data_IF_060074676357
#
_entry.id   IF_060074676357
#
_cell.length_a   1.000
_cell.length_b   1.000
_cell.length_c   1.000
_cell.angle_alpha   90.00
_cell.angle_beta   90.00
_cell.angle_gamma   90.00
#
_symmetry.space_group_name_H-M   'P 1'
#
loop_
_entity.id
_entity.type
_entity.pdbx_description
1 polymer ?
#
# COMPACT_ATOMS: atom_id res chain seq x y z
N UNK A 1 -19.15 -30.40 31.05
CA UNK A 1 -18.45 -30.36 29.82
C UNK A 1 -19.08 -30.98 28.35
N UNK A 2 -19.77 -32.20 28.78
CA UNK A 2 -20.81 -33.03 27.63
C UNK A 2 -21.30 -31.33 26.93
N UNK A 3 -22.17 -30.85 27.18
CA UNK A 3 -23.63 -29.75 27.08
C UNK A 3 -22.39 -28.96 25.90
N UNK A 4 -20.95 -28.20 26.41
CA UNK A 4 -19.87 -27.59 25.80
C UNK A 4 -19.73 -28.23 24.34
N UNK A 5 -19.41 -29.54 24.87
CA UNK A 5 -18.91 -30.64 23.08
C UNK A 5 -20.19 -30.73 22.39
N UNK A 6 -20.91 -30.84 22.81
CA UNK A 6 -22.69 -30.86 21.93
C UNK A 6 -23.24 -28.99 21.36
N UNK A 7 -22.32 -28.33 21.90
CA UNK A 7 -22.78 -26.87 21.34
C UNK A 7 -21.48 -26.68 20.01
N UNK A 8 -20.38 -26.79 20.29
CA UNK A 8 -18.96 -27.40 19.25
C UNK A 8 -19.59 -27.84 18.31
N UNK A 9 -20.24 -29.13 18.55
CA UNK A 9 -20.22 -30.05 17.17
C UNK A 9 -21.22 -29.77 16.84
N UNK A 10 -22.64 -29.21 17.25
CA UNK A 10 -23.86 -28.29 16.23
C UNK A 10 -23.11 -27.51 15.78
N UNK A 11 -22.40 -26.30 16.35
CA UNK A 11 -21.66 -25.09 15.62
C UNK A 11 -21.26 -25.64 14.18
N UNK A 12 -20.12 -26.64 14.09
CA UNK A 12 -19.71 -27.02 13.15
C UNK A 12 -20.34 -27.87 12.08
N UNK A 13 -21.19 -28.52 12.76
CA UNK A 13 -22.12 -29.20 11.71
C UNK A 13 -22.59 -28.10 10.60
N UNK A 14 -23.91 -27.40 11.58
CA UNK A 14 -24.17 -25.76 11.08
C UNK A 14 -23.62 -25.10 9.91
N UNK A 15 -22.33 -24.51 10.49
CA UNK A 15 -21.46 -24.14 9.35
C UNK A 15 -21.17 -25.20 8.51
N UNK A 16 -20.33 -25.73 8.38
CA UNK A 16 -20.57 -26.96 7.12
C UNK A 16 -21.55 -27.01 6.52
N UNK A 17 -22.52 -27.45 6.96
CA UNK A 17 -24.24 -27.45 5.97
C UNK A 17 -24.41 -26.04 5.60
N UNK A 18 -24.20 -24.96 5.92
CA UNK A 18 -24.36 -23.79 5.31
C UNK A 18 -23.12 -23.30 4.30
N UNK A 19 -22.33 -23.76 4.44
CA UNK A 19 -21.03 -23.71 3.37
C UNK A 19 -21.25 -24.65 2.21
N UNK A 20 -22.09 -26.49 2.21
CA UNK A 20 -22.48 -26.64 1.36
C UNK A 20 -23.84 -26.22 1.01
N UNK A 21 -24.71 -25.31 1.37
CA UNK A 21 -25.42 -24.73 0.48
C UNK A 21 -24.91 -23.84 0.00
N UNK A 22 -24.20 -22.80 0.42
CA UNK A 22 -24.15 -21.98 0.18
C UNK A 22 -23.15 -21.96 -1.03
N UNK A 23 -22.11 -23.11 -1.47
CA UNK A 23 -21.65 -23.59 -2.50
C UNK A 23 -22.48 -24.13 -3.73
N UNK A 24 -23.29 -24.91 -3.44
CA UNK A 24 -24.62 -24.54 -4.27
C UNK A 24 -25.23 -24.00 -4.93
N UNK A 25 -25.97 -23.19 -4.05
CA UNK A 25 -26.37 -22.08 -4.41
C UNK A 25 -25.80 -21.07 -5.57
N UNK A 26 -24.50 -20.70 -5.05
CA UNK A 26 -23.28 -19.74 -6.09
C UNK A 26 -23.45 -20.34 -7.62
N UNK A 27 -23.05 -22.04 -7.21
CA UNK A 27 -23.23 -23.18 -8.85
C UNK A 27 -24.39 -22.90 -9.37
N UNK A 28 -25.54 -22.62 -9.02
CA UNK A 28 -26.85 -22.76 -9.35
C UNK A 28 -27.29 -21.15 -9.86
N UNK A 29 -26.65 -20.53 -9.15
CA UNK A 29 -26.89 -18.90 -10.04
C UNK A 29 -25.62 -18.34 -10.75
N UNK A 30 -24.81 -19.06 -10.84
CA UNK A 30 -23.72 -18.91 -11.97
C UNK A 30 -23.96 -19.53 -13.52
N UNK A 31 -24.38 -18.78 -14.38
CA UNK A 31 -24.85 -19.00 -15.56
C UNK A 31 -23.75 -19.59 -16.42
N UNK A 32 -23.57 -20.32 -17.26
CA UNK A 32 -22.50 -21.05 -17.28
C UNK A 32 -21.67 -20.29 -18.98
N UNK A 33 -21.30 -18.70 -18.28
CA UNK A 33 -19.93 -18.52 -19.05
C UNK A 33 -18.94 -19.28 -19.09
N UNK A 34 -18.49 -20.62 -19.78
CA UNK A 34 -17.38 -21.02 -19.78
C UNK A 34 -16.63 -20.07 -20.07
N UNK A 35 -15.76 -19.63 -19.31
CA UNK A 35 -14.91 -18.85 -19.30
C UNK A 35 -13.89 -19.52 -19.05
N UNK A 36 -13.18 -19.84 -19.95
CA UNK A 36 -11.10 -20.77 -20.05
C UNK A 36 -10.31 -19.89 -18.89
N UNK A 37 -10.52 -20.30 -17.87
CA UNK A 37 -9.84 -19.64 -16.83
C UNK A 37 -8.45 -19.90 -16.30
N UNK A 38 -7.56 -19.28 -16.54
CA UNK A 38 -5.75 -19.83 -15.87
C UNK A 38 -6.07 -21.07 -15.09
N UNK A 39 -5.07 -21.98 -15.43
CA UNK A 39 -5.31 -23.27 -14.25
C UNK A 39 -5.01 -22.71 -12.16
N UNK A 40 -5.84 -23.13 -11.93
CA UNK A 40 -5.86 -22.61 -10.69
C UNK A 40 -4.34 -23.28 -9.54
N UNK A 41 -3.70 -22.96 -8.91
CA UNK A 41 -2.51 -23.82 -8.76
C UNK A 41 -2.94 -24.96 -7.37
N UNK A 42 -2.27 -25.96 -7.16
CA UNK A 42 -3.00 -26.79 -6.09
C UNK A 42 -2.65 -25.90 -4.70
N UNK A 43 -3.19 -26.57 -3.50
CA UNK A 43 -3.05 -25.46 -2.02
C UNK A 43 -3.68 -24.45 -1.33
N UNK A 44 -4.73 -24.16 -1.96
CA UNK A 44 -5.64 -23.18 -1.26
C UNK A 44 -6.38 -23.40 0.19
N UNK A 45 -6.21 -22.88 0.78
CA UNK A 45 -6.77 -22.85 2.15
C UNK A 45 -7.69 -22.21 2.40
N UNK A 46 -8.89 -22.55 2.78
CA UNK A 46 -10.00 -21.99 3.17
C UNK A 46 -10.43 -20.99 4.63
N UNK A 47 -10.22 -20.34 4.89
CA UNK A 47 -10.50 -18.73 3.99
C UNK A 47 -9.18 -17.71 3.19
N UNK A 48 -8.12 -18.66 3.67
CA UNK A 48 -6.91 -17.70 3.07
C UNK A 48 -6.33 -17.88 1.86
N UNK A 49 -6.60 -18.60 1.18
CA UNK A 49 -6.08 -18.95 0.00
C UNK A 49 -5.00 -19.70 0.28
N UNK A 50 -3.77 -18.54 -0.89
CA UNK A 50 -2.49 -19.44 -0.69
C UNK A 50 -1.89 -17.71 -0.54
N UNK A 51 -2.56 -17.08 0.48
CA UNK A 51 -1.24 -16.10 1.59
C UNK A 51 -0.02 -16.69 2.22
N UNK A 52 -0.78 -17.91 2.40
CA UNK A 52 0.44 -18.39 3.27
C UNK A 52 1.62 -18.33 2.48
N UNK A 53 1.67 -18.52 1.30
CA UNK A 53 2.82 -18.96 0.43
C UNK A 53 3.87 -17.47 0.77
N UNK A 54 2.94 -16.43 0.89
CA UNK A 54 3.72 -15.37 1.28
C UNK A 54 4.41 -14.66 2.43
N UNK A 55 4.03 -15.76 3.76
CA UNK A 55 4.45 -15.38 4.93
C UNK A 55 6.23 -15.82 4.90
N UNK A 56 6.59 -16.69 3.95
CA UNK A 56 8.08 -16.72 3.77
C UNK A 56 8.89 -15.56 3.91
N UNK A 57 10.41 -15.66 4.64
CA UNK A 57 11.46 -15.02 4.19
C UNK A 57 12.13 -14.48 3.37
N UNK A 58 11.26 -15.36 1.99
CA UNK A 58 11.52 -15.07 0.58
C UNK A 58 10.91 -14.47 0.24
N UNK A 59 11.43 -13.36 -0.98
CA UNK A 59 11.03 -11.96 -1.50
C UNK A 59 10.16 -12.57 -2.47
N UNK A 60 8.57 -11.83 -2.54
CA UNK A 60 7.80 -12.26 -2.93
C UNK A 60 7.95 -12.84 -4.88
N UNK A 61 8.75 -11.45 -5.19
CA UNK A 61 9.05 -11.72 -6.63
C UNK A 61 9.46 -13.26 -6.92
N UNK A 62 10.12 -14.03 -5.96
CA UNK A 62 11.54 -15.54 -6.74
C UNK A 62 10.10 -16.21 -5.89
N UNK A 63 9.17 -16.16 -5.14
CA UNK A 63 7.97 -17.26 -5.23
C UNK A 63 7.18 -17.10 -6.38
N UNK A 64 6.84 -16.05 -6.70
CA UNK A 64 6.11 -16.05 -8.15
C UNK A 64 6.95 -16.24 -9.26
N UNK A 65 8.09 -16.22 -9.44
CA UNK A 65 8.89 -16.23 -10.18
C UNK A 65 9.15 -18.28 -10.30
N UNK A 66 9.19 -18.71 -9.68
CA UNK A 66 9.51 -20.19 -8.93
C UNK A 66 7.88 -21.15 -9.45
N UNK A 67 6.64 -20.28 -8.78
CA UNK A 67 5.19 -20.70 -9.41
C UNK A 67 5.02 -21.11 -10.89
N UNK A 68 5.57 -19.08 -11.80
CA UNK A 68 5.52 -19.14 -13.22
C UNK A 68 6.61 -20.42 -13.73
N UNK A 69 7.52 -20.91 -13.13
CA UNK A 69 8.66 -21.35 -13.77
C UNK A 69 7.58 -23.26 -13.70
N UNK A 70 6.87 -23.43 -13.01
CA UNK A 70 6.11 -24.85 -12.13
C UNK A 70 4.70 -24.89 -13.11
N UNK A 71 3.88 -23.66 -13.02
CA UNK A 71 2.64 -23.71 -13.72
C UNK A 71 2.45 -22.95 -15.11
N UNK A 72 3.60 -22.68 -15.22
CA UNK A 72 3.42 -21.38 -16.51
C UNK A 72 3.51 -20.14 -16.52
N UNK A 73 3.35 -19.12 -17.74
CA UNK A 73 3.61 -18.21 -17.48
C UNK A 73 1.88 -17.25 -17.24
N UNK A 74 0.90 -18.18 -17.26
CA UNK A 74 -0.34 -17.45 -16.64
C UNK A 74 -1.42 -18.83 -16.10
N UNK A 75 -1.46 -18.11 -14.15
CA UNK A 75 -1.94 -19.31 -13.77
C UNK A 75 -2.77 -18.51 -12.73
N UNK A 76 -3.32 -18.78 -12.10
CA UNK A 76 -4.32 -19.11 -10.95
C UNK A 76 -3.99 -18.72 -8.95
N UNK A 77 -4.06 -18.19 -8.71
CA UNK A 77 -4.08 -18.36 -7.20
C UNK A 77 -4.96 -17.53 -6.38
N UNK A 78 -5.18 -17.84 -4.93
CA UNK A 78 -6.27 -17.09 -4.14
C UNK A 78 -5.61 -16.37 -3.10
N UNK A 79 -5.81 -14.95 -3.40
CA UNK A 79 -5.82 -14.04 -2.22
C UNK A 79 -6.63 -13.97 -1.38
N UNK A 80 -6.83 -14.80 -0.37
CA UNK A 80 -8.21 -14.90 0.54
C UNK A 80 -9.28 -15.72 -0.24
N UNK A 81 -10.47 -15.37 -0.13
CA UNK A 81 -11.31 -15.69 -0.86
C UNK A 81 -11.82 -15.24 -2.20
N UNK A 82 -10.21 -13.87 -3.08
CA UNK A 82 -10.69 -13.64 -4.27
C UNK A 82 -9.43 -14.57 -4.65
N UNK A 83 -9.56 -14.61 -6.11
CA UNK A 83 -9.17 -15.27 -6.76
C UNK A 83 -7.94 -14.16 -7.73
N UNK A 84 -6.52 -14.18 -7.86
CA UNK A 84 -5.72 -13.22 -8.67
C UNK A 84 -4.86 -13.95 -9.91
N UNK A 85 -4.96 -13.50 -11.04
CA UNK A 85 -4.15 -13.67 -11.97
C UNK A 85 -3.08 -13.49 -12.10
N UNK A 86 -2.19 -14.41 -12.21
CA UNK A 86 -0.18 -14.02 -12.43
C UNK A 86 -0.30 -14.26 -14.07
N UNK A 87 0.47 -13.41 -14.32
CA UNK A 87 0.70 -12.98 -15.50
C UNK A 87 2.45 -12.74 -15.80
N UNK A 88 3.42 -13.42 -16.04
CA UNK A 88 4.56 -13.84 -16.37
C UNK A 88 5.33 -13.45 -17.25
N UNK A 89 4.46 -13.49 -18.16
CA UNK A 89 5.17 -12.94 -19.87
C UNK A 89 4.82 -11.54 -19.88
N UNK A 90 6.05 -11.02 -21.06
CA UNK A 90 6.11 -9.26 -21.25
C UNK A 90 5.10 -9.56 -22.12
N UNK A 91 4.94 -10.26 -22.80
CA UNK A 91 3.98 -9.74 -24.62
C UNK A 91 2.43 -9.90 -24.09
N UNK A 92 2.02 -10.90 -22.77
CA UNK A 92 1.15 -10.82 -22.44
C UNK A 92 0.68 -9.16 -21.36
N UNK A 93 1.56 -8.88 -20.87
CA UNK A 93 1.45 -8.16 -19.63
C UNK A 93 1.30 -6.43 -20.30
N UNK A 94 2.26 -6.15 -21.63
CA UNK A 94 2.10 -5.24 -22.48
C UNK A 94 0.49 -5.01 -23.20
N UNK A 95 0.42 -6.52 -23.83
CA UNK A 95 -1.17 -6.67 -24.17
C UNK A 95 -2.11 -6.07 -23.02
N UNK A 96 -1.93 -6.20 -22.15
CA UNK A 96 -3.18 -6.07 -20.94
C UNK A 96 -3.30 -4.10 -21.05
N UNK A 97 -1.88 -3.95 -21.00
CA UNK A 97 -1.65 -2.08 -20.12
C UNK A 97 -1.71 -1.41 -21.58
N UNK A 98 -1.79 -2.00 -22.78
CA UNK A 98 -1.74 -1.24 -23.84
C UNK A 98 -3.41 -1.50 -24.86
N UNK A 99 -3.63 -2.21 -25.10
CA UNK A 99 -4.97 -3.15 -25.66
C UNK A 99 -5.62 -2.80 -25.15
N UNK A 100 -5.78 -3.89 -23.77
CA UNK A 100 -7.27 -3.85 -22.90
C UNK A 100 -6.94 -3.20 -21.74
N UNK A 101 -6.29 -1.71 -21.69
CA UNK A 101 -6.14 -1.35 -20.16
C UNK A 101 -6.96 -0.93 -19.60
N UNK A 102 -8.49 -0.50 -20.25
CA UNK A 102 -9.69 -0.28 -20.32
C UNK A 102 -10.28 -0.98 -19.50
N UNK A 103 -10.18 -2.44 -20.03
CA UNK A 103 -10.93 -3.66 -18.79
C UNK A 103 -9.99 -3.88 -17.72
N UNK A 104 -8.41 -3.48 -17.41
CA UNK A 104 -8.27 -3.69 -16.56
C UNK A 104 -8.54 -2.40 -15.34
N UNK A 105 -8.98 -1.17 -15.98
CA UNK A 105 -8.59 0.00 -15.36
C UNK A 105 -10.13 0.35 -14.81
N UNK A 106 -11.15 -0.81 -14.07
CA UNK A 106 -12.00 -1.13 -13.19
C UNK A 106 -11.29 -0.37 -11.61
N UNK A 107 -12.02 -0.32 -11.00
CA UNK A 107 -12.06 0.21 -9.29
C UNK A 107 -13.23 -0.50 -8.29
N UNK A 108 -13.13 -1.58 -8.08
CA UNK A 108 -14.45 -1.84 -7.33
C UNK A 108 -14.75 -1.31 -6.47
N UNK A 109 -16.13 -1.17 -5.90
CA UNK A 109 -16.36 -0.05 -4.54
C UNK A 109 -15.42 -1.11 -3.38
N UNK A 110 -14.66 -0.59 -2.76
CA UNK A 110 -14.15 -1.16 -1.65
C UNK A 110 -14.23 -0.42 -0.35
N UNK A 111 -14.51 -0.21 0.72
CA UNK A 111 -14.72 0.27 2.26
C UNK A 111 -14.02 1.59 1.67
N UNK A 112 -12.76 1.43 1.46
CA UNK A 112 -11.84 2.34 1.33
C UNK A 112 -12.48 3.39 0.02
N UNK A 113 -12.57 3.05 -0.77
CA UNK A 113 -13.85 3.76 -2.06
C UNK A 113 -14.48 4.67 -1.03
N UNK A 114 -15.29 3.85 -0.51
CA UNK A 114 -16.60 4.72 0.54
C UNK A 114 -16.16 5.20 1.36
N UNK A 115 -15.24 5.25 1.97
CA UNK A 115 -15.47 5.70 3.45
C UNK A 115 -14.14 7.11 3.06
N UNK A 116 -13.19 6.75 2.40
CA UNK A 116 -11.63 7.66 2.34
C UNK A 116 -12.08 8.97 1.04
N UNK A 117 -12.46 7.75 -0.14
CA UNK A 117 -12.78 8.24 -1.13
C UNK A 117 -14.19 8.58 -1.89
N UNK A 118 -15.23 9.36 -0.81
CA UNK A 118 -16.42 9.82 -0.46
C UNK A 118 -17.24 9.28 -1.58
N UNK A 119 -18.02 7.67 -1.45
CA UNK A 119 -18.59 7.20 -2.10
C UNK A 119 -17.80 6.66 -3.60
N UNK A 120 -16.76 6.64 -3.20
CA UNK A 120 -15.64 6.51 -4.95
C UNK A 120 -16.04 7.29 -5.71
N UNK A 121 -15.94 8.61 -5.15
CA UNK A 121 -16.27 9.79 -6.37
C UNK A 121 -14.66 10.44 -6.31
N UNK A 122 -13.91 10.00 -5.61
CA UNK A 122 -12.20 10.95 -5.37
C UNK A 122 -11.36 9.64 -6.40
N UNK A 123 -10.71 10.72 -7.18
CA UNK A 123 -9.98 10.26 -8.56
C UNK A 123 -9.24 9.18 -7.99
N UNK A 124 -9.07 8.74 -7.36
CA UNK A 124 -7.85 7.45 -6.79
C UNK A 124 -9.11 5.92 -6.59
N UNK A 125 -10.52 6.26 -6.52
CA UNK A 125 -11.19 5.39 -6.05
C UNK A 125 -12.32 5.21 -7.43
N UNK A 126 -12.64 6.38 -8.38
CA UNK A 126 -13.17 5.89 -9.07
C UNK A 126 -13.19 5.39 -10.42
N UNK A 127 -14.14 4.78 -10.54
CA UNK A 127 -14.51 3.71 -12.25
C UNK A 127 -14.11 4.20 -13.13
N UNK A 128 -13.37 3.41 -14.29
CA UNK A 128 -13.07 4.05 -15.08
C UNK A 128 -14.19 4.51 -16.48
N UNK A 129 -14.61 5.52 -16.68
CA UNK A 129 -15.37 5.74 -17.32
C UNK A 129 -15.47 7.57 -17.82
N UNK A 130 -16.66 7.78 -18.28
CA UNK A 130 -16.42 9.78 -18.54
C UNK A 130 -16.64 10.45 -17.29
N UNK A 131 -16.82 10.59 -16.10
CA UNK A 131 -16.55 11.09 -15.51
C UNK A 131 -15.21 10.95 -14.85
N UNK A 132 -14.64 10.30 -14.62
CA UNK A 132 -13.00 9.95 -14.14
C UNK A 132 -12.26 10.47 -15.46
N UNK A 133 -12.67 10.34 -16.86
CA UNK A 133 -11.80 11.37 -17.91
C UNK A 133 -11.76 12.39 -17.32
N UNK A 134 -13.09 13.18 -17.18
CA UNK A 134 -13.33 14.63 -16.82
C UNK A 134 -12.74 15.30 -15.93
N UNK A 135 -12.73 14.89 -14.75
CA UNK A 135 -12.10 15.07 -13.22
C UNK A 135 -10.16 14.48 -14.12
N UNK A 136 -9.99 13.66 -14.11
CA UNK A 136 -8.07 13.29 -14.75
C UNK A 136 -8.04 15.15 -15.81
N UNK A 137 -8.54 15.05 -16.60
CA UNK A 137 -8.32 16.40 -17.73
C UNK A 137 -8.01 17.80 -16.46
N UNK A 138 -9.17 17.77 -15.74
CA UNK A 138 -9.23 18.80 -14.74
C UNK A 138 -8.25 19.16 -13.43
N UNK A 139 -7.83 17.76 -13.22
CA UNK A 139 -6.41 17.60 -12.24
C UNK A 139 -5.56 17.23 -12.64
N UNK A 140 -5.34 17.46 -14.05
CA UNK A 140 -3.90 17.20 -14.77
C UNK A 140 -3.56 18.63 -15.31
N UNK A 141 -4.82 19.52 -16.14
CA UNK A 141 -4.68 20.93 -16.50
C UNK A 141 -4.22 21.84 -15.55
N UNK A 142 -5.17 21.86 -14.36
CA UNK A 142 -5.18 22.86 -13.39
C UNK A 142 -4.34 23.19 -12.35
N UNK A 143 -4.23 21.42 -11.85
CA UNK A 143 -3.18 21.06 -10.53
C UNK A 143 -2.58 20.56 -11.03
N UNK A 144 -1.68 19.80 -12.20
CA UNK A 144 -0.42 19.17 -12.23
C UNK A 144 0.37 20.37 -12.81
N UNK A 145 -0.28 20.88 -13.93
CA UNK A 145 0.29 21.73 -14.95
C UNK A 145 0.74 22.99 -14.00
N UNK A 146 0.09 23.27 -13.23
CA UNK A 146 -0.02 25.10 -12.74
C UNK A 146 1.12 24.80 -11.41
N UNK A 147 1.05 23.78 -10.89
CA UNK A 147 1.54 23.53 -9.45
C UNK A 147 2.98 23.03 -9.26
N UNK A 148 3.48 22.63 -10.80
CA UNK A 148 4.91 22.49 -10.85
C UNK A 148 5.98 23.15 -10.02
N UNK A 149 5.59 24.41 -10.39
CA UNK A 149 6.42 25.66 -9.62
C UNK A 149 6.78 25.78 -8.38
N UNK A 150 5.06 25.45 -7.90
CA UNK A 150 5.05 25.69 -6.22
C UNK A 150 5.61 24.03 -5.92
N UNK A 151 5.35 23.06 -6.37
CA UNK A 151 5.97 21.65 -5.90
C UNK A 151 7.48 21.81 -6.39
N UNK A 152 7.94 22.40 -6.83
CA UNK A 152 9.84 22.46 -6.78
C UNK A 152 10.22 23.79 -6.43
N UNK A 153 9.39 24.15 -5.64
CA UNK A 153 9.60 25.48 -4.39
C UNK A 153 10.05 24.63 -2.95
N UNK A 154 8.60 23.77 -3.12
CA UNK A 154 8.53 22.67 -2.27
C UNK A 154 9.85 21.45 -2.00
N UNK A 155 9.83 21.15 -3.14
CA UNK A 155 11.30 20.14 -3.05
C UNK A 155 12.73 20.97 -2.87
N UNK A 156 13.03 22.49 -3.61
CA UNK A 156 13.65 23.11 -2.96
C UNK A 156 14.06 23.61 -1.54
N UNK A 157 12.77 23.73 -0.99
CA UNK A 157 12.89 23.89 0.39
C UNK A 157 12.84 22.69 1.20
N UNK A 158 12.63 21.91 1.03
CA UNK A 158 12.94 20.24 1.24
C UNK A 158 14.26 20.15 1.29
N UNK A 159 15.04 20.10 0.04
CA UNK A 159 16.46 19.62 -0.37
C UNK A 159 17.32 21.07 1.23
N UNK A 160 17.03 22.26 1.00
CA UNK A 160 17.78 22.97 2.37
C UNK A 160 17.79 22.42 3.41
N UNK A 161 16.45 22.43 3.53
CA UNK A 161 16.19 21.44 5.18
C UNK A 161 16.90 20.29 5.40
N UNK A 162 17.16 19.38 4.50
CA UNK A 162 17.82 18.37 4.64
C UNK A 162 19.35 18.47 4.63
N UNK A 163 19.25 19.08 4.04
CA UNK A 163 21.17 20.02 3.90
C UNK A 163 21.65 20.79 4.98
N UNK A 164 20.99 21.66 5.52
CA UNK A 164 20.86 21.52 7.01
C UNK A 164 21.09 20.95 8.16
N UNK A 165 20.11 20.23 8.13
CA UNK A 165 19.87 19.01 9.08
C UNK A 165 21.39 18.09 9.33
N UNK A 166 21.91 17.88 7.83
CA UNK A 166 23.21 16.78 7.26
C UNK A 166 24.66 17.95 7.90
N UNK A 167 24.60 18.94 7.71
CA UNK A 167 25.56 19.89 8.06
C UNK A 167 25.41 20.22 9.69
N UNK A 168 24.58 20.21 10.54
CA UNK A 168 24.09 19.92 11.69
C UNK A 168 24.94 19.16 12.74
N UNK A 169 24.82 17.87 11.87
CA UNK A 169 25.64 16.56 12.25
C UNK A 169 26.93 16.45 11.96
N UNK A 170 27.28 16.84 11.04
CA UNK A 170 28.80 17.18 10.39
C UNK A 170 29.38 17.93 11.40
N UNK A 171 28.94 18.85 11.92
CA UNK A 171 29.52 20.07 13.06
C UNK A 171 29.17 19.37 14.39
N UNK A 172 29.06 18.79 14.64
CA UNK A 172 28.30 18.10 16.09
C UNK A 172 29.45 17.14 15.99
N UNK A 173 29.89 16.32 14.94
CA UNK A 173 30.73 15.52 14.86
C UNK A 173 31.97 16.10 14.93
N UNK A 174 32.34 16.73 14.61
CA UNK A 174 33.49 17.33 14.35
C UNK A 174 33.79 18.41 15.68
N UNK A 175 33.05 18.55 16.44
CA UNK A 175 32.98 19.39 17.97
C UNK A 175 33.22 18.46 18.52
N UNK A 176 32.97 17.11 18.11
CA UNK A 176 32.93 15.54 19.36
C UNK A 176 31.88 15.87 20.41
N UNK A 177 30.45 16.69 20.10
CA UNK A 177 29.57 17.10 21.02
C UNK A 177 28.76 15.56 21.07
N UNK A 178 28.57 14.98 22.20
CA UNK A 178 27.75 14.17 22.47
C UNK A 178 26.14 14.42 22.29
N UNK A 179 25.64 13.39 21.47
CA UNK A 179 24.47 13.33 21.43
C UNK A 179 23.56 12.12 22.04
N UNK A 180 22.54 11.86 23.12
CA UNK A 180 22.29 10.75 23.77
C UNK A 180 21.60 9.83 23.06
N UNK A 181 21.01 9.77 21.52
CA UNK A 181 20.11 9.29 20.72
C UNK A 181 21.13 9.38 19.45
N UNK A 182 21.46 8.19 18.59
CA UNK A 182 21.90 8.24 17.34
C UNK A 182 20.79 8.14 16.69
N UNK A 183 20.82 9.25 15.51
CA UNK A 183 19.80 9.08 14.64
C UNK A 183 20.13 8.50 12.96
N UNK A 184 19.29 8.39 12.49
CA UNK A 184 19.40 7.60 10.84
C UNK A 184 20.92 8.35 10.25
N UNK A 185 21.16 9.60 10.21
CA UNK A 185 22.15 10.37 9.52
C UNK A 185 23.46 10.20 10.28
N UNK A 186 23.56 10.07 11.91
CA UNK A 186 24.49 9.52 11.80
C UNK A 186 25.40 7.93 12.19
N UNK A 187 24.09 7.34 11.79
CA UNK A 187 24.44 5.91 11.18
C UNK A 187 25.30 6.07 9.99
N UNK A 188 24.65 6.44 9.24
CA UNK A 188 24.85 6.56 7.68
C UNK A 188 26.71 7.44 7.46
N UNK A 189 26.81 8.51 8.68
CA UNK A 189 27.95 8.93 8.56
C UNK A 189 28.83 7.84 9.13
N UNK A 190 28.85 6.99 10.03
CA UNK A 190 29.24 6.21 10.44
C UNK A 190 29.56 4.86 9.39
N UNK A 191 28.93 4.46 8.33
CA UNK A 191 28.99 3.63 7.53
C UNK A 191 29.43 3.32 6.17
N UNK A 192 29.45 5.27 5.82
CA UNK A 192 29.63 5.67 4.60
C UNK A 192 31.25 6.24 4.50
N UNK A 193 32.34 5.33 4.05
CA UNK A 193 33.70 5.78 4.05
C UNK A 193 33.76 6.72 2.86
N UNK A 194 34.39 7.82 2.51
CA UNK A 194 34.82 8.02 1.32
C UNK A 194 35.18 7.32 -0.17
N UNK A 195 35.74 6.09 0.63
CA UNK A 195 35.95 5.34 -0.21
C UNK A 195 35.46 4.59 -1.25
N UNK A 196 34.11 4.38 -0.68
CA UNK A 196 33.00 3.93 -1.25
C UNK A 196 32.40 4.45 -2.97
N UNK A 197 32.95 5.57 -3.35
CA UNK A 197 32.23 6.20 -4.10
C UNK A 197 32.59 6.23 -5.84
N UNK A 198 31.40 6.03 -6.54
CA UNK A 198 31.44 5.72 -7.89
C UNK A 198 31.13 7.40 -8.18
N UNK A 199 32.16 8.41 -7.85
CA UNK A 199 32.46 9.94 -8.22
C UNK A 199 31.46 10.73 -7.59
N UNK A 200 30.60 9.83 -6.26
CA UNK A 200 29.83 10.90 -5.41
C UNK A 200 30.34 11.15 -4.06
N UNK A 201 30.25 12.68 -3.40
CA UNK A 201 30.57 12.71 -2.15
C UNK A 201 29.58 11.86 -1.21
N UNK A 202 29.88 11.97 -0.14
CA UNK A 202 29.11 10.98 1.56
C UNK A 202 28.26 11.43 1.53
N UNK A 203 28.33 13.08 1.66
CA UNK A 203 27.08 14.27 1.75
C UNK A 203 26.21 13.91 0.95
N UNK A 204 26.60 13.36 -0.05
CA UNK A 204 25.36 13.57 -1.45
C UNK A 204 24.83 12.59 -1.42
N UNK A 205 25.46 11.31 -1.13
CA UNK A 205 25.26 9.89 -1.16
C UNK A 205 23.74 10.16 0.21
N UNK A 206 24.08 10.76 1.22
CA UNK A 206 23.60 10.61 2.51
C UNK A 206 21.90 11.63 2.03
N UNK A 207 22.17 12.88 1.55
CA UNK A 207 21.41 13.78 1.04
C UNK A 207 20.06 12.98 0.32
N UNK A 208 21.22 12.06 -1.07
CA UNK A 208 20.27 11.48 -1.92
C UNK A 208 19.10 10.23 -1.11
N UNK A 209 19.91 9.37 -0.24
CA UNK A 209 19.08 8.46 0.77
C UNK A 209 17.82 8.55 1.32
N UNK A 210 18.04 9.97 1.90
CA UNK A 210 17.40 10.54 2.95
C UNK A 210 16.06 11.35 2.40
N UNK A 211 16.19 12.16 1.59
CA UNK A 211 15.33 12.50 0.42
C UNK A 211 14.77 11.11 -0.35
N UNK A 212 15.27 9.85 -0.77
CA UNK A 212 14.83 9.02 -0.99
C UNK A 212 14.14 7.76 -0.11
N UNK A 213 14.62 7.58 1.14
CA UNK A 213 14.02 6.70 2.09
C UNK A 213 12.77 6.90 2.22
N UNK A 214 11.84 8.17 2.36
CA UNK A 214 10.43 8.51 2.50
C UNK A 214 9.60 7.33 1.34
N UNK A 215 10.65 7.11 0.09
CA UNK A 215 9.88 6.27 -0.84
C UNK A 215 10.49 4.70 -0.86
N UNK A 216 11.10 4.13 0.07
CA UNK A 216 11.97 2.95 -0.23
C UNK A 216 10.61 1.79 0.21
N UNK A 217 9.58 2.06 1.00
CA UNK A 217 8.66 1.13 1.45
C UNK A 217 7.66 1.17 0.10
N UNK A 218 7.56 1.82 -0.77
CA UNK A 218 6.70 2.27 -1.93
C UNK A 218 7.80 1.86 -3.28
N UNK A 219 9.19 0.87 -2.96
CA UNK A 219 9.94 0.91 -4.59
C UNK A 219 10.26 1.83 -5.07
N UNK A 220 11.49 1.65 -4.47
CA UNK A 220 12.49 2.97 -5.20
C UNK A 220 13.33 2.22 -6.86
N UNK A 221 13.42 2.75 -7.63
CA UNK A 221 14.52 1.57 -8.65
C UNK A 221 13.60 2.01 -9.99
N UNK A 222 14.09 0.74 -10.91
CA UNK A 222 14.11 0.92 -12.29
C UNK A 222 12.23 0.32 -12.21
N UNK A 223 12.05 -0.33 -11.22
CA UNK A 223 10.57 -0.86 -10.82
C UNK A 223 9.54 -0.16 -9.72
N UNK A 224 9.81 0.84 -10.02
CA UNK A 224 8.84 1.78 -8.68
C UNK A 224 7.97 1.90 -9.53
N UNK A 225 7.09 1.90 -8.65
CA UNK A 225 5.20 1.90 -9.35
C UNK A 225 4.87 3.07 -9.78
N UNK A 226 4.34 2.95 -11.46
CA UNK A 226 4.33 4.36 -11.89
C UNK A 226 3.49 5.14 -11.30
N UNK A 227 2.31 4.54 -10.39
CA UNK A 227 1.76 5.71 -9.32
C UNK A 227 2.53 6.48 -8.21
N UNK A 228 3.39 6.04 -7.82
CA UNK A 228 4.13 6.62 -6.59
C UNK A 228 3.68 7.86 -6.66
N UNK A 229 4.50 8.68 -7.60
CA UNK A 229 4.04 10.56 -7.58
C UNK A 229 2.63 10.61 -7.08
N UNK A 230 1.69 10.31 -7.98
CA UNK A 230 0.41 10.09 -7.66
C UNK A 230 -0.42 10.03 -6.40
N UNK A 231 0.49 8.44 -5.99
CA UNK A 231 0.02 8.14 -4.69
C UNK A 231 0.20 9.35 -3.73
N UNK A 232 1.79 9.69 -3.40
CA UNK A 232 1.93 10.54 -2.44
C UNK A 232 1.02 12.12 -2.38
N UNK A 233 1.07 12.83 -3.72
CA UNK A 233 0.03 13.79 -3.44
C UNK A 233 -1.18 13.13 -3.06
N UNK A 234 -1.84 12.40 -3.25
CA UNK A 234 -2.73 11.62 -2.46
C UNK A 234 -2.85 11.14 -1.02
N UNK A 235 -1.62 10.98 -0.20
CA UNK A 235 -1.50 10.61 0.77
C UNK A 235 -1.11 11.84 1.38
N UNK A 236 -0.79 13.24 1.01
CA UNK A 236 -0.62 14.65 1.83
C UNK A 236 -1.75 15.02 1.71
N UNK A 237 -2.93 14.74 0.38
CA UNK A 237 -3.77 15.49 0.47
C UNK A 237 -4.77 14.97 1.42
N UNK A 238 -5.04 13.30 1.57
CA UNK A 238 -5.73 12.45 2.79
C UNK A 238 -5.12 13.12 4.41
N UNK A 239 -4.32 13.04 4.01
CA UNK A 239 -3.66 13.42 5.49
C UNK A 239 -3.80 15.03 6.25
N UNK A 240 -3.92 16.29 5.00
CA UNK A 240 -4.65 17.35 5.13
C UNK A 240 -5.83 17.68 5.27
N UNK A 241 -6.28 16.80 4.61
CA UNK A 241 -7.98 16.29 5.18
C UNK A 241 -8.48 15.89 5.98
N UNK A 242 -8.03 14.13 6.99
CA UNK A 242 -7.83 14.16 8.03
C UNK A 242 -7.59 15.25 8.80
N UNK A 243 -6.55 15.96 9.13
CA UNK A 243 -5.89 17.13 10.09
C UNK A 243 -7.04 18.47 9.87
N UNK A 244 -7.16 18.49 8.51
CA UNK A 244 -8.19 19.41 8.77
C UNK A 244 -9.78 19.28 9.49
N UNK A 245 -10.39 18.21 8.80
CA UNK A 245 -11.89 17.85 9.65
C UNK A 245 -11.91 16.99 10.48
N UNK A 246 -10.68 16.59 10.98
CA UNK A 246 -10.44 15.69 12.72
C UNK A 246 -10.14 16.52 14.23
N UNK A 247 -10.20 16.72 14.83
CA UNK A 247 -9.32 16.34 16.21
C UNK A 247 -8.85 14.88 16.01
N UNK A 248 -8.05 14.53 16.56
CA UNK A 248 -7.18 13.16 17.02
C UNK A 248 -6.67 13.09 18.43
N UNK A 249 -7.13 12.11 19.21
CA UNK A 249 -6.79 11.86 20.35
C UNK A 249 -6.24 10.38 20.78
N UNK A 250 -5.21 10.20 21.47
CA UNK A 250 -5.40 8.89 22.03
C UNK A 250 -6.23 8.37 23.25
N UNK A 251 -6.22 6.82 23.25
CA UNK A 251 -6.75 6.30 24.81
C UNK A 251 -6.77 7.19 25.93
N UNK A 252 -7.03 7.87 26.35
CA UNK A 252 -6.60 8.84 27.42
C UNK A 252 -5.22 9.58 27.32
N UNK A 253 -4.81 9.79 26.13
CA UNK A 253 -3.97 10.63 25.97
C UNK A 253 -2.78 9.99 26.11
N UNK A 254 -2.30 8.16 26.08
CA UNK A 254 -1.23 7.71 26.02
C UNK A 254 -0.54 7.68 24.72
N UNK A 255 0.81 7.99 25.07
CA UNK A 255 1.40 7.23 24.10
C UNK A 255 1.58 6.72 22.62
N UNK A 256 1.67 6.89 21.77
CA UNK A 256 1.71 5.93 20.57
C UNK A 256 2.78 4.83 20.97
N UNK A 257 1.89 3.84 20.81
CA UNK A 257 3.28 2.24 20.57
C UNK A 257 3.30 2.14 18.81
N UNK A 258 4.10 2.34 18.59
CA UNK A 258 5.27 2.79 17.31
C UNK A 258 6.26 0.95 17.20
N UNK A 259 6.16 0.03 18.49
CA UNK A 259 6.27 -1.08 18.01
C UNK A 259 6.11 -2.10 16.72
N UNK A 260 6.91 -2.85 15.57
CA UNK A 260 6.62 -3.02 14.69
C UNK A 260 6.25 -4.48 14.35
N UNK A 261 4.76 -4.96 14.40
CA UNK A 261 4.71 -6.04 13.76
C UNK A 261 4.61 -7.25 13.16
N UNK A 262 4.84 -8.29 12.74
CA UNK A 262 5.22 -9.89 11.87
C UNK A 262 4.04 -9.41 10.76
N UNK A 263 4.45 -8.58 9.26
CA UNK A 263 3.77 -8.78 7.98
C UNK A 263 4.20 -8.20 7.21
N UNK A 264 3.46 -8.62 5.94
CA UNK A 264 4.00 -7.96 4.76
C UNK A 264 3.76 -6.24 4.36
N UNK A 265 3.24 -5.51 5.54
CA UNK A 265 2.65 -4.81 5.26
C UNK A 265 3.33 -3.47 6.65
N UNK A 266 4.67 -3.83 7.45
CA UNK A 266 5.18 -3.30 8.28
C UNK A 266 3.88 -2.95 9.45
N UNK A 267 2.89 -3.80 10.10
CA UNK A 267 1.83 -3.23 10.51
C UNK A 267 2.30 -3.02 12.00
N UNK A 268 1.59 -1.69 13.28
CA UNK A 268 2.10 -1.91 14.57
C UNK A 268 1.91 -3.23 15.00
N UNK A 269 2.62 -3.88 16.24
CA UNK A 269 2.53 -4.76 16.89
C UNK A 269 1.56 -4.48 17.86
N UNK A 270 0.86 -3.51 18.41
CA UNK A 270 -0.56 -3.62 18.91
C UNK A 270 -1.36 -2.45 18.11
N UNK A 271 -2.79 -2.13 17.48
CA UNK A 271 -3.29 -1.62 17.08
C UNK A 271 -3.45 -0.61 17.32
N UNK A 272 -3.27 0.90 16.26
CA UNK A 272 -3.43 1.82 16.67
C UNK A 272 -4.94 2.34 17.38
N UNK A 273 -5.82 2.84 18.39
CA UNK A 273 -6.75 2.80 19.31
C UNK A 273 -6.91 4.38 19.03
N UNK A 274 -7.50 5.24 18.46
CA UNK A 274 -7.72 6.59 18.06
C UNK A 274 -9.04 7.14 18.37
N UNK A 275 -9.03 8.51 19.15
CA UNK A 275 -10.12 8.51 19.08
C UNK A 275 -10.46 9.87 18.14
N UNK A 276 -11.63 10.13 17.56
CA UNK A 276 -11.93 11.06 16.06
C UNK A 276 -12.58 11.83 16.40
N UNK A 277 -12.43 12.84 16.59
CA UNK A 277 -13.62 13.96 16.60
C UNK A 277 -13.88 15.19 15.57
N UNK A 278 -15.22 14.91 14.76
CA UNK A 278 -15.21 16.05 13.90
C UNK A 278 -15.11 17.41 13.94
N UNK A 279 -14.50 18.27 13.57
CA UNK A 279 -14.47 19.65 13.55
C UNK A 279 -15.06 20.33 12.78
N UNK A 280 -16.12 19.76 11.91
CA UNK A 280 -16.67 20.76 10.76
C UNK A 280 -17.97 20.74 11.40
N UNK A 281 -18.99 21.21 10.97
CA UNK A 281 -20.71 20.99 11.35
C UNK A 281 -21.07 19.40 11.13
N UNK A 282 -21.83 19.27 12.16
CA UNK A 282 -22.19 17.25 12.21
C UNK A 282 -22.99 17.62 10.71
N UNK A 283 -23.34 18.61 10.29
CA UNK A 283 -24.46 18.76 9.40
C UNK A 283 -23.57 18.23 7.85
N UNK A 284 -22.21 18.00 7.99
CA UNK A 284 -21.20 18.05 6.98
C UNK A 284 -21.29 16.77 6.75
N UNK A 285 -21.58 15.98 7.59
CA UNK A 285 -21.28 14.12 8.12
C UNK A 285 -22.41 13.82 8.01
N UNK A 286 -23.68 14.31 7.76
CA UNK A 286 -25.10 13.54 8.21
C UNK A 286 -25.25 13.41 6.53
N UNK A 287 -26.12 12.02 6.17
CA UNK A 287 -26.71 11.20 5.29
C UNK A 287 -28.33 12.05 5.25
#
# INVERSE_FOLDING_TARGET
MVQFLLAIAIFVIFTSLYMLWKTKIQAKNSSKVVINLPPEIPGAYFPIGHLYLFISKTPLALILANLADKYGHIFSIRLGIHRAIIVSNWEIVKECFTTNDKVLAGRPASSAGIYLGYNNAAFGFADYGPYWRNIRKLVLLEVLSRRIKSMKKLSEEMDKIVTSWIDEHLMKRELAIKDDDQDFIDVMLSKIDEQFMYGYTRETIIKATILNFEFIPFGSGRRSCPGITFAMQVTHLTLARLLQGFNFSTLGDLPVDLTVGNSITLPKANPLEVFVMPRLAPMLYRH
#
